data_IF_134192613900
#
_entry.id   IF_134192613900
#
_cell.length_a   1.000
_cell.length_b   1.000
_cell.length_c   1.000
_cell.angle_alpha   90.00
_cell.angle_beta   90.00
_cell.angle_gamma   90.00
#
_symmetry.space_group_name_H-M   'P 1'
#
loop_
_entity.id
_entity.type
_entity.pdbx_description
1 polymer ?
#
# COMPACT_ATOMS: atom_id res chain seq x y z
N UNK A 1 6.91 3.85 9.75
CA UNK A 1 7.99 2.75 10.40
C UNK A 1 8.87 2.39 8.83
N UNK A 2 9.60 1.56 8.96
CA UNK A 2 11.28 1.80 7.49
C UNK A 2 10.67 -0.01 7.19
N UNK A 3 10.41 -0.45 6.22
CA UNK A 3 10.06 -1.32 5.22
C UNK A 3 11.06 -1.33 4.47
N UNK A 4 12.43 -1.94 3.94
CA UNK A 4 13.16 -1.92 3.02
C UNK A 4 13.54 -1.16 2.39
N UNK A 5 13.79 -0.15 3.24
CA UNK A 5 14.25 1.35 3.30
C UNK A 5 13.34 2.36 3.06
N UNK A 6 12.27 2.12 2.83
CA UNK A 6 11.22 2.85 2.46
C UNK A 6 10.65 3.09 3.91
N UNK A 7 9.90 5.00 3.98
CA UNK A 7 9.31 5.24 5.01
C UNK A 7 7.92 5.16 4.82
N UNK A 8 7.44 4.04 5.51
CA UNK A 8 6.01 3.66 6.09
C UNK A 8 5.20 5.47 6.56
N UNK A 9 4.43 6.06 6.28
CA UNK A 9 3.59 7.05 6.33
C UNK A 9 2.46 7.45 5.84
N UNK A 10 1.69 8.44 6.33
CA UNK A 10 0.60 9.12 5.32
C UNK A 10 1.19 9.72 4.31
N UNK A 11 0.75 9.65 2.89
CA UNK A 11 1.24 10.10 1.87
C UNK A 11 2.00 9.90 1.22
N UNK A 12 3.20 9.19 1.66
CA UNK A 12 4.05 8.24 1.24
C UNK A 12 4.32 8.06 -0.45
N UNK A 13 5.39 8.61 -1.18
CA UNK A 13 5.64 7.48 -2.24
C UNK A 13 6.43 6.61 -2.24
N UNK A 14 5.60 5.56 -2.93
CA UNK A 14 5.55 4.22 -2.88
C UNK A 14 6.02 3.74 -4.32
N UNK A 15 5.86 4.36 -5.36
CA UNK A 15 5.86 4.13 -6.93
C UNK A 15 6.72 2.86 -7.22
N UNK A 16 6.34 1.94 -7.72
CA UNK A 16 6.52 1.09 -8.23
C UNK A 16 7.83 -0.03 -6.57
N UNK A 17 7.52 0.68 -5.59
CA UNK A 17 7.97 -0.34 -4.51
C UNK A 17 8.19 -1.55 -4.42
N UNK A 18 9.21 -2.29 -4.30
CA UNK A 18 8.97 -3.84 -3.81
C UNK A 18 8.91 -3.95 -2.24
N UNK A 19 7.55 -4.44 -1.57
CA UNK A 19 6.86 -4.45 -0.20
C UNK A 19 6.34 -6.04 -0.53
N UNK A 20 7.34 -6.89 -1.39
CA UNK A 20 6.46 -8.31 -1.45
C UNK A 20 7.01 -9.06 -0.31
N UNK A 21 5.80 -9.63 0.66
CA UNK A 21 6.23 -10.41 1.95
C UNK A 21 6.46 -9.50 3.03
N UNK A 22 6.15 -8.27 3.28
CA UNK A 22 6.36 -6.87 3.96
C UNK A 22 5.52 -7.34 4.98
N UNK A 23 5.93 -7.45 6.65
CA UNK A 23 4.95 -7.05 7.54
C UNK A 23 4.13 -5.17 7.86
N UNK A 24 3.01 -5.08 7.05
CA UNK A 24 2.73 -3.76 7.05
C UNK A 24 1.24 -3.97 8.09
N UNK A 25 1.12 -4.65 9.07
CA UNK A 25 0.18 -4.71 10.08
C UNK A 25 -0.01 -3.75 10.61
N UNK A 26 -1.46 -2.66 10.61
CA UNK A 26 -1.63 -1.60 11.53
C UNK A 26 -1.00 -0.43 11.19
N UNK A 27 -0.25 -0.71 9.92
CA UNK A 27 0.69 0.33 8.91
C UNK A 27 -0.36 1.58 8.45
N UNK A 28 -0.53 2.84 8.98
CA UNK A 28 -0.78 3.90 8.22
C UNK A 28 -0.29 4.13 6.87
N UNK A 29 -0.64 3.63 5.91
CA UNK A 29 -0.43 4.06 3.96
C UNK A 29 -1.50 5.19 3.45
N UNK A 30 -2.84 5.85 4.49
CA UNK A 30 -3.66 6.46 3.98
C UNK A 30 -2.79 7.47 2.89
N UNK A 31 -3.80 8.00 1.69
CA UNK A 31 -3.39 9.10 0.92
C UNK A 31 -1.74 8.26 0.30
N UNK A 32 -1.55 7.06 0.49
CA UNK A 32 -0.32 6.82 -0.24
C UNK A 32 -0.14 7.06 -1.28
N UNK A 33 0.98 7.24 -2.43
CA UNK A 33 0.93 6.73 -3.95
C UNK A 33 1.71 5.34 -3.84
N UNK A 34 0.82 4.10 -3.93
CA UNK A 34 1.53 3.14 -3.92
C UNK A 34 1.42 2.99 -5.51
N UNK A 35 1.11 3.56 -6.51
CA UNK A 35 1.53 2.92 -7.88
C UNK A 35 1.97 1.73 -8.48
N UNK A 36 1.91 0.77 -8.55
CA UNK A 36 2.63 -0.29 -9.11
C UNK A 36 3.80 -0.89 -8.30
N UNK A 37 3.38 -0.69 -6.87
CA UNK A 37 4.05 -1.26 -5.93
C UNK A 37 3.59 -2.88 -6.23
N UNK A 38 4.84 -3.56 -5.71
CA UNK A 38 4.52 -5.00 -5.24
C UNK A 38 3.86 -4.96 -3.87
N UNK A 39 3.04 -5.49 -3.19
CA UNK A 39 2.25 -6.26 -2.25
C UNK A 39 2.12 -7.40 -2.16
N UNK A 40 2.74 -8.37 -3.31
CA UNK A 40 2.65 -9.61 -2.55
C UNK A 40 2.72 -10.79 -1.61
N UNK A 41 1.85 -10.91 -1.13
CA UNK A 41 1.75 -11.61 0.13
C UNK A 41 2.03 -10.69 1.03
N UNK A 42 2.48 -9.52 1.23
CA UNK A 42 1.79 -8.56 2.17
C UNK A 42 1.06 -8.90 3.14
N UNK A 43 1.98 -8.61 4.74
CA UNK A 43 0.41 -8.44 5.91
C UNK A 43 0.32 -7.07 5.93
N UNK A 44 -1.14 -6.75 5.48
CA UNK A 44 -1.68 -5.63 5.38
C UNK A 44 -2.68 -5.48 6.49
N UNK A 45 -2.99 -6.75 7.34
CA UNK A 45 -3.98 -6.82 8.78
C UNK A 45 -4.38 -5.33 9.38
N UNK A 46 -5.45 -5.17 9.49
CA UNK A 46 -5.87 -3.21 10.58
C UNK A 46 -4.77 -1.79 9.37
N UNK A 47 -4.15 -2.55 8.22
CA UNK A 47 -3.60 -1.25 7.82
C UNK A 47 -4.56 -0.51 7.22
N UNK A 48 -4.18 0.94 7.16
CA UNK A 48 -5.01 2.22 6.89
C UNK A 48 -4.36 2.60 5.32
N UNK A 49 -5.08 2.20 4.39
CA UNK A 49 -4.94 2.72 3.02
C UNK A 49 -6.05 3.59 2.46
N UNK A 50 -6.95 4.05 3.45
CA UNK A 50 -7.86 5.44 2.90
C UNK A 50 -7.04 6.20 1.71
N UNK A 51 -7.60 6.39 0.70
CA UNK A 51 -7.41 7.32 -0.07
C UNK A 51 -6.03 7.25 -0.70
N UNK A 52 -5.38 5.97 -0.69
CA UNK A 52 -4.60 5.61 -1.57
C UNK A 52 -4.52 5.55 -3.04
N UNK A 53 -3.55 6.13 -3.88
CA UNK A 53 -3.48 5.20 -5.13
C UNK A 53 -2.95 3.93 -5.58
N UNK A 54 -3.90 3.00 -6.20
CA UNK A 54 -3.48 1.28 -5.91
C UNK A 54 -3.36 1.36 -7.46
N UNK A 55 -3.40 2.25 -8.38
CA UNK A 55 -3.09 1.70 -9.79
C UNK A 55 -2.14 0.72 -9.98
N UNK A 56 -2.33 0.05 -11.00
CA UNK A 56 -1.33 -1.23 -10.80
C UNK A 56 -0.67 -1.99 -9.85
N UNK A 57 -1.10 -1.97 -8.72
CA UNK A 57 -0.54 -2.76 -7.40
C UNK A 57 -0.51 -4.05 -7.46
N UNK A 58 0.36 -5.12 -7.18
CA UNK A 58 0.27 -6.31 -7.02
C UNK A 58 -0.07 -6.82 -5.37
N UNK A 59 -1.65 -6.93 -5.33
CA UNK A 59 -1.84 -7.49 -4.19
C UNK A 59 -2.07 -9.26 -4.20
N UNK A 60 -1.52 -9.81 -4.92
CA UNK A 60 -1.35 -11.58 -5.20
C UNK A 60 -0.98 -12.49 -3.38
N UNK A 61 -2.14 -12.53 -2.55
CA UNK A 61 -1.67 -13.44 -1.80
C UNK A 61 -1.72 -12.57 -0.54
N UNK A 62 -1.87 -11.32 -0.76
CA UNK A 62 -1.59 -10.34 0.28
C UNK A 62 -2.91 -10.37 1.89
N UNK A 63 -2.94 -10.15 2.75
CA UNK A 63 -3.60 -10.38 4.10
C UNK A 63 -4.15 -9.16 4.21
N UNK A 64 -5.29 -8.82 3.89
CA UNK A 64 -6.13 -7.29 3.91
C UNK A 64 -7.35 -7.22 4.74
N UNK A 65 -7.20 -8.29 6.15
CA UNK A 65 -8.12 -8.76 6.82
C UNK A 65 -8.17 -7.28 7.60
N UNK A 66 -9.16 -6.28 7.87
CA UNK A 66 -9.76 -5.05 8.30
C UNK A 66 -8.64 -4.17 8.02
N UNK A 67 -8.17 -4.20 6.73
CA UNK A 67 -7.30 -2.79 6.11
C UNK A 67 -8.76 -1.91 6.08
N UNK A 68 -8.48 -0.71 5.88
CA UNK A 68 -9.55 0.62 6.08
C UNK A 68 -8.79 0.69 4.05
N UNK A 69 -9.79 0.58 3.15
CA UNK A 69 -9.64 0.72 1.69
C UNK A 69 -10.36 1.78 1.56
N UNK A 70 -11.29 2.61 2.32
CA UNK A 70 -12.11 3.52 2.15
C UNK A 70 -11.56 4.71 0.96
N UNK A 71 -12.35 4.71 -0.02
CA UNK A 71 -11.49 6.01 -1.10
C UNK A 71 -9.83 5.28 -1.55
N UNK A 72 -9.67 4.41 -1.03
CA UNK A 72 -8.55 3.66 -1.73
C UNK A 72 -9.10 3.89 -3.71
N UNK A 73 -8.18 4.17 -4.46
CA UNK A 73 -8.20 4.38 -5.67
C UNK A 73 -7.76 3.34 -6.75
N UNK A 74 -7.65 3.31 -7.80
CA UNK A 74 -7.06 2.92 -9.12
C UNK A 74 -7.21 4.26 -9.91
N UNK A 75 -6.61 5.23 -10.13
CA UNK A 75 -6.37 5.95 -10.68
C UNK A 75 -5.23 5.65 -11.82
N UNK A 76 -5.11 5.74 -12.55
CA UNK A 76 -3.89 5.39 -13.75
C UNK A 76 -3.29 7.03 -13.51
N UNK A 77 -2.35 7.29 -12.95
CA UNK A 77 -1.58 8.70 -12.72
C UNK A 77 -1.87 9.33 -14.29
N UNK A 78 -2.79 10.02 -14.60
CA UNK A 78 -3.45 10.88 -15.54
C UNK A 78 -2.45 12.00 -15.64
N UNK A 79 -1.89 12.42 -16.32
CA UNK A 79 -1.43 13.79 -16.65
C UNK A 79 -2.30 14.69 -17.41
#
# INVERSE_FOLDING_TARGET
MTVHGYKIKPGASLVCADLSGADLSGADLSRADLTGADLSGANLSGANLAGSDMALVNLAGANLVGANLVGAVNVPALV
#
